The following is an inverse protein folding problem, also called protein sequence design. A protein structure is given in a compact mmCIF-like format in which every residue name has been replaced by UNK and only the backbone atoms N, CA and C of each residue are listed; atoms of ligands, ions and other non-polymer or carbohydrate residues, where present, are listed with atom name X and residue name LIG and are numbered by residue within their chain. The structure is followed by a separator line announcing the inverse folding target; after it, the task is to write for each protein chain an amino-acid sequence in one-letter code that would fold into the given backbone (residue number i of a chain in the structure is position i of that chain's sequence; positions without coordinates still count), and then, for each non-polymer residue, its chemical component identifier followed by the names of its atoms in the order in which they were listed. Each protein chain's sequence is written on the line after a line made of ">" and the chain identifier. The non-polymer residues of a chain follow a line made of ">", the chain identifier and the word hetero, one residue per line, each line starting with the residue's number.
data_IF_861813649668
#
_entry.id   IF_861813649668
#
_cell.length_a   1.000
_cell.length_b   1.000
_cell.length_c   1.000
_cell.angle_alpha   90.00
_cell.angle_beta   90.00
_cell.angle_gamma   90.00
#
_symmetry.space_group_name_H-M   'P 1'
#
loop_
_entity.id
_entity.type
_entity.pdbx_description
1 polymer ?
#
# COMPACT_ATOMS: atom_id res chain seq x y z
N UNK A 1 50.32 -47.61 9.75
CA UNK A 1 51.46 -47.39 9.83
C UNK A 1 51.63 -45.60 9.18
N UNK A 2 51.88 -44.69 10.00
CA UNK A 2 51.79 -43.54 9.09
C UNK A 2 51.12 -42.56 7.85
N UNK A 3 49.98 -41.60 8.10
CA UNK A 3 50.31 -39.77 8.42
C UNK A 3 51.07 -39.21 7.08
N UNK A 4 50.33 -38.69 6.09
CA UNK A 4 50.30 -37.12 5.95
C UNK A 4 49.47 -36.48 5.76
N UNK A 5 49.77 -35.26 6.24
CA UNK A 5 48.64 -34.21 5.82
C UNK A 5 49.04 -33.21 5.05
N UNK A 6 48.62 -32.92 4.22
CA UNK A 6 48.55 -31.56 3.44
C UNK A 6 46.93 -30.58 3.81
N UNK A 7 47.58 -29.93 4.37
CA UNK A 7 46.15 -28.22 4.84
C UNK A 7 46.12 -27.70 3.07
N UNK A 8 45.75 -27.55 2.76
CA UNK A 8 45.42 -26.90 1.36
C UNK A 8 44.07 -25.53 1.59
N UNK A 9 44.89 -24.52 2.41
CA UNK A 9 43.97 -23.66 2.35
C UNK A 9 44.03 -22.60 1.51
N UNK A 10 43.04 -21.83 0.17
CA UNK A 10 42.78 -20.96 -0.32
C UNK A 10 42.13 -21.20 -1.28
N UNK A 11 41.08 -20.46 -1.00
CA UNK A 11 40.49 -19.32 -1.59
C UNK A 11 38.97 -19.17 -1.71
N UNK A 12 38.56 -18.05 -0.99
CA UNK A 12 36.95 -17.71 -1.05
C UNK A 12 37.22 -16.90 -2.11
N UNK A 13 36.08 -17.07 -2.99
CA UNK A 13 35.21 -16.83 -4.29
C UNK A 13 34.06 -17.25 -3.25
N UNK A 14 33.85 -15.99 -2.72
CA UNK A 14 32.04 -15.48 -2.28
C UNK A 14 31.22 -16.08 -3.78
N UNK A 15 30.61 -16.88 -3.75
CA UNK A 15 28.90 -16.92 -4.46
C UNK A 15 28.55 -15.89 -3.76
N UNK A 16 28.26 -15.27 -5.22
CA UNK A 16 27.18 -13.63 -4.88
C UNK A 16 26.30 -14.31 -5.00
N UNK A 17 25.41 -14.96 -3.77
CA UNK A 17 24.05 -14.39 -3.87
C UNK A 17 23.56 -13.49 -4.42
N UNK A 18 23.49 -13.68 -6.10
CA UNK A 18 22.19 -12.84 -6.92
C UNK A 18 21.08 -12.55 -5.69
N UNK A 19 20.83 -11.45 -4.48
CA UNK A 19 20.03 -10.80 -4.68
C UNK A 19 18.48 -10.22 -5.54
N UNK A 20 18.27 -11.79 -6.29
CA UNK A 20 17.03 -10.63 -7.21
C UNK A 20 16.12 -10.38 -6.72
N UNK A 21 16.15 -8.99 -6.13
CA UNK A 21 15.00 -8.61 -5.89
C UNK A 21 14.47 -8.58 -7.02
N UNK A 22 13.17 -9.69 -6.98
CA UNK A 22 11.86 -9.67 -7.76
C UNK A 22 11.52 -8.37 -7.25
N UNK A 23 11.44 -7.33 -8.46
CA UNK A 23 9.99 -6.18 -8.53
C UNK A 23 9.31 -6.47 -8.96
N UNK A 24 8.65 -7.86 -8.99
CA UNK A 24 7.07 -8.16 -8.71
C UNK A 24 6.24 -7.82 -7.43
N UNK A 25 6.14 -6.41 -7.09
CA UNK A 25 5.36 -6.01 -6.37
C UNK A 25 3.94 -6.26 -6.73
N UNK A 26 3.01 -7.69 -6.74
CA UNK A 26 1.60 -7.54 -7.38
C UNK A 26 1.25 -6.02 -7.76
N UNK A 27 0.77 -5.92 -9.08
CA UNK A 27 0.34 -4.73 -9.64
C UNK A 27 -0.98 -5.04 -9.58
N UNK A 28 -2.27 -4.98 -8.14
CA UNK A 28 -3.24 -5.02 -8.08
C UNK A 28 -3.56 -4.38 -8.76
N UNK A 29 -4.42 -4.94 -10.12
CA UNK A 29 -4.75 -4.08 -11.03
C UNK A 29 -6.90 -4.30 -11.37
N UNK A 30 -7.26 -3.60 -10.64
CA UNK A 30 -8.57 -3.93 -10.72
C UNK A 30 -9.27 -3.92 -12.11
N UNK A 31 -9.59 -5.34 -12.50
CA UNK A 31 -10.17 -5.38 -13.71
C UNK A 31 -11.41 -4.99 -13.87
N UNK A 32 -12.03 -5.23 -12.68
CA UNK A 32 -13.60 -4.92 -13.01
C UNK A 32 -13.90 -3.44 -12.79
N UNK A 33 -15.21 -2.96 -13.38
CA UNK A 33 -14.96 -1.46 -12.92
C UNK A 33 -16.11 -1.63 -11.75
N UNK A 34 -17.20 -2.44 -12.09
CA UNK A 34 -18.15 -2.60 -10.79
C UNK A 34 -19.09 -2.10 -11.84
N UNK A 35 -20.70 -2.09 -10.64
CA UNK A 35 -22.17 -1.18 -10.99
C UNK A 35 -21.41 0.18 -10.71
N UNK A 36 -22.68 1.65 -11.43
CA UNK A 36 -22.09 2.93 -10.64
C UNK A 36 -22.44 2.88 -9.25
N UNK A 37 -23.37 1.98 -8.07
CA UNK A 37 -23.64 2.31 -7.34
C UNK A 37 -22.53 1.94 -6.68
N UNK A 38 -22.38 0.62 -7.01
CA UNK A 38 -20.39 0.21 -5.89
C UNK A 38 -19.92 1.45 -5.58
N UNK A 39 -19.39 1.76 -7.37
CA UNK A 39 -18.32 3.09 -7.48
C UNK A 39 -18.70 4.05 -6.36
N UNK A 40 -19.83 4.37 -6.67
CA UNK A 40 -20.11 5.47 -5.45
C UNK A 40 -20.01 5.12 -4.34
N UNK A 41 -20.53 3.70 -3.28
CA UNK A 41 -20.22 3.38 -2.44
C UNK A 41 -18.84 3.50 -1.47
N UNK A 42 -18.00 3.04 -2.55
CA UNK A 42 -16.44 3.06 -2.37
C UNK A 42 -16.04 4.31 -2.96
N UNK A 43 -16.02 5.02 -3.36
CA UNK A 43 -15.91 6.35 -3.25
C UNK A 43 -16.07 7.22 -2.15
N UNK A 44 -17.57 7.25 -1.87
CA UNK A 44 -17.45 7.58 -0.49
C UNK A 44 -17.06 7.48 0.71
N UNK A 45 -17.25 5.92 1.01
CA UNK A 45 -16.41 5.76 2.14
C UNK A 45 -14.77 5.75 1.98
N UNK A 46 -14.04 5.71 0.84
CA UNK A 46 -12.76 6.27 0.61
C UNK A 46 -12.60 7.31 1.46
N UNK A 47 -12.76 8.40 0.79
CA UNK A 47 -13.31 9.88 0.81
C UNK A 47 -13.57 10.12 2.12
N UNK A 48 -14.92 9.71 3.00
CA UNK A 48 -14.89 9.76 4.19
C UNK A 48 -13.74 9.58 5.42
N UNK A 49 -13.24 7.94 4.53
CA UNK A 49 -11.83 7.80 5.78
C UNK A 49 -11.04 8.70 5.65
N UNK A 50 -10.30 8.87 4.92
CA UNK A 50 -9.10 10.12 4.01
C UNK A 50 -9.71 11.54 4.95
N UNK A 51 -10.79 12.30 4.46
CA UNK A 51 -10.82 13.15 5.63
C UNK A 51 -10.44 13.06 6.93
N UNK A 52 -11.31 12.02 7.74
CA UNK A 52 -10.96 11.86 8.74
C UNK A 52 -9.50 11.84 9.02
N UNK A 53 -8.99 11.20 8.25
CA UNK A 53 -6.94 11.37 8.11
C UNK A 53 -6.62 12.49 8.12
N UNK A 54 -6.99 13.56 7.50
CA UNK A 54 -6.54 15.19 6.85
C UNK A 54 -7.12 15.85 8.19
N UNK A 55 -7.77 15.57 8.58
CA UNK A 55 -8.52 15.94 10.26
C UNK A 55 -7.79 15.78 11.49
N UNK A 56 -6.83 15.10 11.01
CA UNK A 56 -5.90 14.25 11.94
C UNK A 56 -6.60 13.37 13.22
N UNK A 57 -7.79 13.09 13.14
CA UNK A 57 -8.73 12.01 13.73
C UNK A 57 -8.96 10.86 13.79
N UNK A 58 -7.75 10.22 13.60
CA UNK A 58 -7.44 9.38 12.93
C UNK A 58 -8.17 7.74 14.00
N UNK A 59 -8.16 8.04 14.95
CA UNK A 59 -9.03 7.09 16.00
C UNK A 59 -10.53 6.94 15.33
N UNK A 60 -11.26 8.27 14.74
CA UNK A 60 -12.38 7.85 14.15
C UNK A 60 -12.37 7.31 13.12
N UNK A 61 -11.52 6.80 12.20
CA UNK A 61 -11.63 5.89 11.05
C UNK A 61 -11.88 4.28 11.78
N UNK A 62 -11.78 3.75 12.64
CA UNK A 62 -12.15 2.57 13.39
C UNK A 62 -13.55 1.88 13.00
N UNK A 63 -14.65 2.41 13.15
CA UNK A 63 -16.06 2.03 12.38
C UNK A 63 -16.21 2.05 11.40
N UNK A 64 -15.59 2.17 10.55
CA UNK A 64 -14.95 2.22 8.99
C UNK A 64 -14.41 1.10 8.45
N UNK A 65 -13.73 0.36 9.44
CA UNK A 65 -12.75 -0.93 9.16
C UNK A 65 -13.67 -2.37 8.60
N UNK A 66 -13.18 -2.87 7.84
CA UNK A 66 -13.76 -4.19 7.75
C UNK A 66 -14.02 -5.10 9.54
N UNK A 67 -14.51 -5.82 9.22
CA UNK A 67 -15.16 -6.85 10.95
C UNK A 67 -13.66 -7.66 10.44
N UNK A 68 -13.50 -7.99 9.18
CA UNK A 68 -11.81 -8.86 8.78
C UNK A 68 -10.76 -8.22 8.76
N UNK A 69 -10.23 -6.84 9.40
CA UNK A 69 -9.60 -6.45 9.53
C UNK A 69 -9.37 -5.99 11.21
N UNK A 70 -10.41 -5.75 11.42
CA UNK A 70 -10.84 -5.52 13.14
C UNK A 70 -10.63 -7.03 13.86
N UNK A 71 -10.86 -7.99 12.76
CA UNK A 71 -10.54 -9.66 13.62
C UNK A 71 -8.94 -9.69 13.66
N UNK A 72 -7.80 -8.94 13.21
CA UNK A 72 -6.72 -9.31 12.90
C UNK A 72 -5.70 -8.69 13.64
N UNK A 73 -6.18 -7.42 13.73
CA UNK A 73 -5.72 -5.79 14.70
C UNK A 73 -6.57 -5.28 15.67
N UNK A 74 -5.81 -4.31 16.14
CA UNK A 74 -6.50 -3.30 17.43
C UNK A 74 -6.89 -2.17 16.95
N UNK A 75 -7.52 -1.33 17.74
CA UNK A 75 -8.09 -0.21 17.34
C UNK A 75 -6.14 0.90 17.10
N UNK A 76 -5.81 0.56 18.35
CA UNK A 76 -4.64 1.05 18.95
C UNK A 76 -3.54 1.45 17.63
N UNK A 77 -3.32 -0.31 17.38
CA UNK A 77 -2.43 -0.55 15.93
C UNK A 77 -2.52 0.00 14.81
N UNK A 78 -3.59 0.13 14.43
CA UNK A 78 -4.68 0.71 13.42
C UNK A 78 -3.91 1.83 13.49
N UNK A 79 -4.40 2.49 14.49
CA UNK A 79 -4.24 4.17 14.53
C UNK A 79 -2.70 4.56 14.86
N UNK A 80 -2.10 3.70 15.09
CA UNK A 80 -0.57 3.84 14.73
C UNK A 80 0.00 4.10 13.50
N UNK A 81 -0.18 2.95 13.35
CA UNK A 81 0.59 2.45 11.69
C UNK A 81 -0.57 3.57 10.71
N UNK A 82 -1.47 4.01 11.13
CA UNK A 82 -2.12 5.10 10.06
C UNK A 82 -0.85 6.91 10.13
N UNK A 83 -1.22 6.85 11.48
CA UNK A 83 0.00 8.29 11.80
C UNK A 83 1.66 7.76 11.55
N UNK A 84 2.02 6.81 11.22
CA UNK A 84 3.13 6.42 10.99
C UNK A 84 3.58 6.27 9.15
N UNK A 85 1.98 6.16 8.52
CA UNK A 85 2.29 6.20 7.15
C UNK A 85 2.10 7.87 6.70
N UNK A 86 1.46 8.55 7.60
CA UNK A 86 1.47 10.25 6.71
C UNK A 86 2.58 10.64 7.69
N UNK A 87 3.77 10.36 8.35
CA UNK A 87 4.66 11.04 8.48
C UNK A 87 5.82 11.60 8.10
N UNK A 88 5.68 13.20 8.37
CA UNK A 88 6.95 13.83 7.18
C UNK A 88 6.19 13.72 6.16
N UNK A 89 4.91 14.02 5.66
CA UNK A 89 4.27 14.30 4.37
C UNK A 89 3.93 16.27 4.81
N UNK A 90 3.59 15.95 5.85
CA UNK A 90 3.33 17.62 6.08
C UNK A 90 1.92 17.97 6.29
N UNK A 91 1.26 18.85 5.87
CA UNK A 91 -0.53 19.20 5.58
C UNK A 91 -0.74 18.41 4.75
N UNK A 92 -2.14 17.83 4.44
CA UNK A 92 -3.13 17.95 3.19
C UNK A 92 -3.26 19.01 2.55
N UNK A 93 -3.17 19.18 1.08
CA UNK A 93 -3.69 20.30 0.17
C UNK A 93 -4.44 19.90 -0.52
N UNK A 94 -4.27 18.69 -1.13
CA UNK A 94 -5.49 18.44 -2.65
C UNK A 94 -4.90 16.77 -2.43
N UNK A 95 -6.27 16.47 -3.37
CA UNK A 95 -6.68 15.23 -3.50
C UNK A 95 -6.98 14.47 -5.38
N UNK A 96 -6.96 14.21 -5.90
CA UNK A 96 -7.78 13.59 -7.13
C UNK A 96 -7.84 12.34 -7.37
N UNK A 97 -8.94 11.87 -7.79
CA UNK A 97 -9.03 10.32 -8.16
C UNK A 97 -8.68 10.12 -8.95
N UNK A 98 -7.42 8.74 -9.12
CA UNK A 98 -6.83 8.40 -10.62
C UNK A 98 -7.94 7.20 -11.14
N UNK A 99 -7.83 6.14 -10.05
CA UNK A 99 -8.59 5.01 -10.85
C UNK A 99 -9.26 4.26 -9.56
N UNK A 100 -10.22 3.33 -9.27
CA UNK A 100 -11.10 3.02 -8.87
C UNK A 100 -11.47 1.65 -9.81
N UNK A 101 -11.23 0.38 -9.37
CA UNK A 101 -11.96 -0.98 -9.45
C UNK A 101 -12.09 -2.06 -8.56
N UNK A 102 -12.50 -3.11 -8.90
CA UNK A 102 -12.80 -4.26 -8.38
C UNK A 102 -12.17 -5.45 -8.67
N UNK A 103 -12.21 -6.58 -7.63
CA UNK A 103 -11.06 -7.43 -7.99
C UNK A 103 -11.71 -8.48 -6.53
N UNK A 104 -11.93 -10.00 -6.93
CA UNK A 104 -11.97 -11.28 -6.02
C UNK A 104 -11.37 -11.68 -5.10
N UNK A 105 -9.66 -11.51 -5.28
CA UNK A 105 -8.56 -11.89 -5.20
C UNK A 105 -7.26 -11.06 -5.13
N UNK A 106 -7.12 -10.94 -3.65
CA UNK A 106 -5.93 -10.18 -3.24
C UNK A 106 -5.36 -11.03 -2.64
N UNK A 107 -3.64 -10.97 -3.44
CA UNK A 107 -2.51 -11.40 -2.86
C UNK A 107 -2.46 -11.35 -1.24
N UNK A 108 -2.14 -12.62 -0.31
CA UNK A 108 -2.39 -12.29 0.69
C UNK A 108 -3.58 -11.46 1.77
N UNK A 109 -4.65 -11.67 1.07
CA UNK A 109 -5.82 -11.02 1.80
C UNK A 109 -6.85 -12.43 2.12
N UNK A 110 -7.76 -13.00 2.92
CA UNK A 110 -8.95 -13.70 2.72
C UNK A 110 -9.79 -13.35 1.21
N UNK A 111 -10.25 -14.88 1.07
CA UNK A 111 -11.04 -14.73 -0.02
C UNK A 111 -12.25 -13.62 0.30
N UNK A 112 -12.92 -12.68 -1.13
CA UNK A 112 -14.05 -12.35 -0.72
C UNK A 112 -13.92 -10.91 -2.10
N UNK A 113 -14.91 -10.28 -2.32
CA UNK A 113 -14.78 -8.99 -3.24
C UNK A 113 -14.08 -8.08 -2.51
N UNK A 114 -13.11 -7.69 -3.28
CA UNK A 114 -12.59 -6.14 -2.76
C UNK A 114 -12.65 -5.19 -4.04
N UNK A 115 -12.63 -3.75 -3.78
CA UNK A 115 -12.17 -2.23 -4.19
C UNK A 115 -10.92 -2.07 -3.99
N UNK A 116 -10.30 -1.13 -5.13
CA UNK A 116 -9.28 -0.41 -4.81
C UNK A 116 -8.99 0.81 -5.43
N UNK A 117 -9.15 1.92 -4.80
CA UNK A 117 -9.24 3.14 -5.21
C UNK A 117 -7.56 3.59 -4.79
N UNK A 118 -7.34 4.21 -5.69
CA UNK A 118 -6.14 4.97 -5.77
C UNK A 118 -6.89 6.87 -6.47
N UNK A 119 -5.59 7.65 -5.43
CA UNK A 119 -5.40 9.37 -5.43
C UNK A 119 -4.28 9.74 -5.79
N UNK A 120 -3.97 10.72 -6.32
CA UNK A 120 -2.75 11.54 -6.08
C UNK A 120 -3.22 12.57 -5.46
N UNK A 121 -2.05 12.39 -4.42
CA UNK A 121 -2.18 13.71 -3.02
C UNK A 121 -1.26 14.26 -2.98
N UNK A 122 -1.20 15.43 -2.87
CA UNK A 122 -0.28 16.93 -2.56
C UNK A 122 -0.44 17.02 -1.07
N UNK A 123 0.55 16.99 -0.48
CA UNK A 123 0.42 17.18 0.93
C UNK A 123 1.74 18.68 0.63
N UNK A 124 2.17 18.93 1.61
CA UNK A 124 3.02 20.13 2.41
C UNK A 124 4.28 19.84 2.05
N UNK A 125 4.84 18.79 2.08
CA UNK A 125 6.23 18.63 1.87
C UNK A 125 6.53 17.52 0.58
N UNK A 126 5.37 16.55 0.19
CA UNK A 126 5.36 15.57 -0.50
C UNK A 126 4.31 15.64 -1.50
N UNK A 127 4.19 14.97 -2.71
CA UNK A 127 3.37 14.33 -3.63
C UNK A 127 3.78 12.96 -3.26
N UNK A 128 2.15 12.47 -3.50
CA UNK A 128 2.23 10.62 -3.05
C UNK A 128 1.11 10.47 -3.47
N UNK A 129 1.08 8.86 -4.08
CA UNK A 129 -0.31 7.40 -4.43
C UNK A 129 -0.50 7.18 -3.17
N UNK A 130 -2.05 7.79 -2.76
CA UNK A 130 -2.48 7.18 -1.82
C UNK A 130 -3.67 5.78 -2.39
N UNK A 131 -3.46 5.06 -1.75
CA UNK A 131 -4.36 3.68 -2.39
C UNK A 131 -5.17 3.33 -0.80
N UNK A 132 -6.72 2.97 -1.25
CA UNK A 132 -7.91 2.53 -0.24
C UNK A 132 -7.94 1.37 -0.77
N UNK A 133 -7.81 0.30 0.24
CA UNK A 133 -8.57 -1.28 -0.48
C UNK A 133 -9.91 -1.42 0.37
N UNK A 134 -10.88 -1.79 0.09
CA UNK A 134 -11.98 -1.76 0.88
C UNK A 134 -12.61 -2.97 0.48
N UNK A 135 -12.96 -3.79 1.61
CA UNK A 135 -14.03 -5.33 1.11
C UNK A 135 -14.88 -5.23 1.46
N UNK A 136 -16.01 -5.61 0.56
CA UNK A 136 -17.31 -6.28 0.77
C UNK A 136 -17.98 -6.89 1.68
N UNK A 137 -18.10 -6.43 2.74
CA UNK A 137 -18.53 -7.37 3.85
C UNK A 137 -20.16 -7.26 3.94
N UNK A 138 -21.00 -8.22 3.46
CA UNK A 138 -22.69 -7.78 3.02
C UNK A 138 -23.51 -7.12 2.74
N UNK A 139 -22.63 -6.35 1.31
CA UNK A 139 -23.06 -5.33 1.27
C UNK A 139 -22.71 -3.85 1.69
N UNK A 140 -21.93 -3.85 2.20
CA UNK A 140 -20.83 -3.12 3.25
C UNK A 140 -19.83 -3.40 2.73
N UNK A 141 -19.06 -1.35 2.04
CA UNK A 141 -17.49 -1.56 1.71
C UNK A 141 -17.14 -1.14 2.79
N UNK A 142 -16.33 -1.87 3.66
CA UNK A 142 -15.22 -1.77 4.68
C UNK A 142 -13.80 -1.39 4.67
N UNK A 143 -13.11 -0.44 5.10
CA UNK A 143 -11.92 -0.18 5.10
C UNK A 143 -10.93 -1.57 5.44
N UNK A 144 -10.22 -2.24 4.44
CA UNK A 144 -9.16 -3.05 4.20
C UNK A 144 -8.08 -3.13 4.29
N UNK A 145 -7.51 -1.74 3.91
CA UNK A 145 -6.03 -1.38 3.72
C UNK A 145 -6.10 -0.03 3.10
N UNK A 146 -4.72 0.58 3.71
CA UNK A 146 -4.11 1.85 3.35
C UNK A 146 -3.02 1.95 3.13
N UNK A 147 -2.34 2.56 2.02
CA UNK A 147 -1.44 2.44 1.37
C UNK A 147 -0.60 3.93 0.90
N UNK A 148 0.56 4.11 1.09
CA UNK A 148 0.84 5.45 0.85
C UNK A 148 2.69 5.55 0.27
N UNK A 149 2.51 5.63 -1.41
CA UNK A 149 3.28 5.87 -2.04
C UNK A 149 3.83 6.90 -2.39
N UNK A 150 5.09 7.44 -1.93
CA UNK A 150 5.78 8.48 -2.50
C UNK A 150 6.02 8.57 -4.07
N UNK A 151 5.72 9.29 -5.13
CA UNK A 151 6.49 9.84 -5.73
C UNK A 151 7.87 9.83 -5.84
N UNK A 152 8.83 9.27 -6.81
CA UNK A 152 10.17 9.43 -6.72
C UNK A 152 10.26 9.92 -8.09
N UNK A 153 9.83 11.39 -8.57
CA UNK A 153 10.45 11.66 -10.11
C UNK A 153 11.86 11.51 -10.40
N UNK A 154 12.53 10.90 -10.90
CA UNK A 154 14.09 10.68 -11.27
C UNK A 154 13.14 11.68 -12.53
N UNK A 155 13.68 12.97 -12.52
CA UNK A 155 14.15 14.03 -13.60
C UNK A 155 15.22 13.00 -14.39
N UNK A 156 14.70 12.63 -15.34
CA UNK A 156 15.52 12.45 -16.97
C UNK A 156 16.63 13.05 -16.78
N UNK A 157 17.99 12.47 -16.35
CA UNK A 157 19.02 13.20 -16.61
C UNK A 157 20.02 12.83 -17.78
N UNK A 158 19.42 12.27 -18.70
CA UNK A 158 19.54 11.44 -20.02
C UNK A 158 19.69 13.01 -20.72
N UNK A 159 19.74 14.25 -20.41
CA UNK A 159 19.80 15.30 -21.73
C UNK A 159 21.26 15.82 -20.98
N UNK A 160 22.46 15.32 -20.65
CA UNK A 160 23.65 16.03 -20.76
C UNK A 160 24.61 15.49 -21.30
N UNK A 161 24.69 14.64 -22.11
CA UNK A 161 26.55 13.84 -23.10
C UNK A 161 26.94 15.67 -23.12
N UNK A 162 27.88 15.87 -23.56
CA UNK A 162 28.67 17.00 -23.78
C UNK A 162 28.55 17.17 -25.50
#
# INVERSE_FOLDING_TARGET
>A
MKRFAVLWCSLALLSGCDISFNQNTPKVTATDPGTPQQQQQVFDTARAFLALLDAGTAQMTWPAVSPVLQAKTSQQVWVTSLKGLRLGLGSFQKREPVALGFIDQLPDAPAGNYAVIEFASTFAMTTVQEKVILRDDDKHWGIAGYFVHKRVDFADQDKKAP
#
